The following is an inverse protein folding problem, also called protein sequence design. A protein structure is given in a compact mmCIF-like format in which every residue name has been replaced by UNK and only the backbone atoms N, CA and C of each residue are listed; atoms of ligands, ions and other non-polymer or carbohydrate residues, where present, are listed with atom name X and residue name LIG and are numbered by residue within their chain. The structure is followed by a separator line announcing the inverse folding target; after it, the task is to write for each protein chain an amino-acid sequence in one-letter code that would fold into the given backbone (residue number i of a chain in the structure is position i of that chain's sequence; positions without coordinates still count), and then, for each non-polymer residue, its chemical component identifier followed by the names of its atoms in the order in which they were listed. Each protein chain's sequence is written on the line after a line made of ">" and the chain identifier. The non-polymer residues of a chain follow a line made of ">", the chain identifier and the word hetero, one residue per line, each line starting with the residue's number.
data_IF_757086821411
#
_entry.id   IF_757086821411
#
_cell.length_a   1.000
_cell.length_b   1.000
_cell.length_c   1.000
_cell.angle_alpha   90.00
_cell.angle_beta   90.00
_cell.angle_gamma   90.00
#
_symmetry.space_group_name_H-M   'P 1'
#
loop_
_entity.id
_entity.type
_entity.pdbx_description
1 polymer ?
#
# COMPACT_ATOMS: atom_id res chain seq x y z
N UNK A 1 -34.78 13.73 -6.23
CA UNK A 1 -33.32 13.21 -6.38
C UNK A 1 -33.74 12.04 -5.27
N UNK A 2 -33.67 11.18 -5.87
CA UNK A 2 -34.46 9.84 -4.83
C UNK A 2 -33.73 9.43 -3.64
N UNK A 3 -34.27 8.97 -2.71
CA UNK A 3 -33.94 8.88 -1.11
C UNK A 3 -32.42 7.92 -1.06
N UNK A 4 -32.61 7.02 -1.82
CA UNK A 4 -31.29 6.44 -2.14
C UNK A 4 -30.17 6.96 -3.05
N UNK A 5 -30.28 7.46 -3.87
CA UNK A 5 -29.01 8.25 -4.08
C UNK A 5 -28.44 8.86 -3.08
N UNK A 6 -28.91 9.83 -2.32
CA UNK A 6 -28.44 10.68 -1.38
C UNK A 6 -27.58 9.71 -0.07
N UNK A 7 -28.03 8.25 -0.27
CA UNK A 7 -27.24 7.68 0.58
C UNK A 7 -25.94 7.01 -0.20
N UNK A 8 -25.63 7.32 -1.30
CA UNK A 8 -24.62 6.83 -1.85
C UNK A 8 -23.44 7.64 -2.21
N UNK A 9 -24.10 9.03 -2.65
CA UNK A 9 -23.16 10.08 -2.76
C UNK A 9 -22.29 10.53 -1.65
N UNK A 10 -22.53 10.26 -0.42
CA UNK A 10 -21.25 10.80 0.34
C UNK A 10 -20.08 9.18 0.22
N UNK A 11 -20.52 7.98 0.33
CA UNK A 11 -20.00 6.74 -0.02
C UNK A 11 -18.74 7.20 -1.00
N UNK A 12 -19.48 7.49 -2.20
CA UNK A 12 -18.84 7.72 -3.24
C UNK A 12 -17.34 8.33 -3.07
N UNK A 13 -17.64 10.09 -2.37
CA UNK A 13 -17.01 10.83 -2.27
C UNK A 13 -15.89 10.25 -1.31
N UNK A 14 -16.10 9.14 -0.26
CA UNK A 14 -15.20 8.53 0.52
C UNK A 14 -14.00 7.35 -0.04
N UNK A 15 -14.47 6.92 -1.52
CA UNK A 15 -13.62 6.38 -1.92
C UNK A 15 -12.74 7.32 -2.86
N UNK A 16 -13.07 8.59 -3.31
CA UNK A 16 -12.11 9.70 -4.26
C UNK A 16 -11.68 9.67 -3.26
N UNK A 17 -11.79 10.18 -2.06
CA UNK A 17 -10.64 11.00 -1.35
C UNK A 17 -9.53 9.62 -0.89
N UNK A 18 -10.22 8.30 -0.83
CA UNK A 18 -9.27 7.50 -0.60
C UNK A 18 -8.20 6.90 -1.39
N UNK A 19 -8.62 6.93 -2.86
CA UNK A 19 -7.96 7.27 -4.22
C UNK A 19 -6.54 8.01 -3.93
N UNK A 20 -7.40 8.97 -4.17
CA UNK A 20 -6.12 9.93 -3.75
C UNK A 20 -5.45 10.24 -2.99
N UNK A 21 -5.71 9.85 -1.57
CA UNK A 21 -4.81 9.89 -0.25
C UNK A 21 -3.88 8.63 -0.60
N UNK A 22 -4.30 6.87 -1.49
CA UNK A 22 -2.94 6.24 -1.66
C UNK A 22 -2.54 6.50 -2.67
N UNK A 23 -2.33 7.42 -4.04
CA UNK A 23 -1.98 8.04 -4.92
C UNK A 23 -0.82 8.93 -4.25
N UNK A 24 -1.21 9.45 -3.59
CA UNK A 24 -0.24 10.23 -2.77
C UNK A 24 0.80 9.39 -2.11
N UNK A 25 0.10 8.31 -1.08
CA UNK A 25 1.15 7.81 -0.61
C UNK A 25 2.20 6.63 -1.11
N UNK A 26 1.53 6.24 -2.33
CA UNK A 26 2.20 5.30 -3.50
C UNK A 26 3.04 6.05 -3.84
N UNK A 27 3.17 7.82 -4.54
CA UNK A 27 3.95 8.56 -5.18
C UNK A 27 5.43 8.75 -3.76
N UNK A 28 4.75 9.04 -2.72
CA UNK A 28 5.89 8.98 -1.38
C UNK A 28 6.64 8.07 -1.00
N UNK A 29 5.82 7.03 -1.25
CA UNK A 29 6.82 5.42 -1.58
C UNK A 29 7.92 5.11 -2.60
N UNK A 30 7.19 5.48 -3.84
CA UNK A 30 8.48 5.61 -5.21
C UNK A 30 9.12 6.54 -5.13
N UNK A 31 8.74 7.88 -4.38
CA UNK A 31 9.93 8.89 -4.73
C UNK A 31 10.78 8.98 -3.78
N UNK A 32 10.35 8.63 -2.46
CA UNK A 32 11.09 8.84 -1.38
C UNK A 32 11.52 7.82 -0.68
N UNK A 33 10.70 7.15 -0.60
CA UNK A 33 10.99 5.85 0.30
C UNK A 33 11.92 4.66 0.11
N UNK A 34 11.69 4.62 -1.43
CA UNK A 34 12.77 3.67 -2.33
C UNK A 34 13.96 4.21 -2.54
N UNK A 35 14.29 5.58 -3.54
CA UNK A 35 15.36 6.34 -3.40
C UNK A 35 15.86 6.93 -2.34
N UNK A 36 15.39 7.05 -1.04
CA UNK A 36 16.28 7.15 0.42
C UNK A 36 16.70 6.01 1.21
N UNK A 37 15.98 4.80 1.05
CA UNK A 37 16.30 3.80 1.75
C UNK A 37 15.54 4.09 3.25
N UNK A 38 14.24 4.92 3.12
CA UNK A 38 13.76 5.12 3.97
C UNK A 38 12.59 3.87 4.05
N UNK A 39 12.47 3.69 5.39
CA UNK A 39 11.62 2.27 5.40
C UNK A 39 10.80 2.34 7.00
N UNK A 40 9.34 1.83 6.72
CA UNK A 40 8.55 1.34 7.76
C UNK A 40 8.90 0.48 8.36
N UNK A 41 9.22 0.11 10.07
CA UNK A 41 9.06 -1.02 10.59
C UNK A 41 7.94 -2.28 10.31
N UNK A 42 8.27 -3.29 10.13
CA UNK A 42 7.49 -4.44 10.06
C UNK A 42 7.52 -5.48 8.83
N UNK A 43 6.78 -5.72 8.13
CA UNK A 43 6.60 -6.49 7.08
C UNK A 43 6.83 -6.16 6.00
N UNK A 44 6.24 -4.44 5.59
CA UNK A 44 7.01 -3.72 4.66
C UNK A 44 8.06 -2.87 4.72
N UNK A 45 8.91 -3.03 5.82
CA UNK A 45 10.12 -2.60 6.15
C UNK A 45 11.26 -4.09 5.53
N UNK A 46 10.97 -5.04 6.10
CA UNK A 46 11.46 -6.46 5.42
C UNK A 46 11.57 -6.46 3.48
N UNK A 47 9.94 -6.13 3.47
CA UNK A 47 9.70 -6.51 1.74
C UNK A 47 11.23 -5.66 1.19
N UNK A 48 11.05 -4.06 1.83
CA UNK A 48 12.05 -2.95 1.21
C UNK A 48 13.70 -3.52 1.22
N UNK A 49 13.79 -4.58 2.23
CA UNK A 49 15.21 -4.53 2.26
C UNK A 49 15.59 -5.92 1.21
N UNK A 50 14.51 -6.57 1.19
CA UNK A 50 14.61 -7.83 0.18
C UNK A 50 14.40 -7.14 -1.10
N UNK A 51 14.06 -6.02 -1.38
CA UNK A 51 14.01 -5.53 -2.97
C UNK A 51 15.22 -5.17 -3.11
N UNK A 52 16.11 -4.42 -2.71
CA UNK A 52 17.64 -3.84 -2.54
C UNK A 52 18.50 -4.98 -2.73
N UNK A 53 18.19 -6.14 -2.02
CA UNK A 53 18.99 -7.39 -1.73
C UNK A 53 19.03 -8.41 -2.94
N UNK A 54 17.52 -8.30 -3.92
CA UNK A 54 17.04 -8.73 -5.00
C UNK A 54 17.61 -7.95 -6.66
N UNK A 55 18.35 -6.48 -5.98
CA UNK A 55 18.84 -5.74 -7.13
C UNK A 55 17.73 -5.43 -7.84
N UNK A 56 16.65 -4.70 -7.11
CA UNK A 56 14.93 -4.44 -7.84
C UNK A 56 14.51 -5.44 -8.48
N UNK A 57 14.58 -6.99 -8.74
CA UNK A 57 14.23 -7.39 -9.83
C UNK A 57 12.64 -7.60 -9.29
N UNK A 58 11.84 -7.90 -8.15
CA UNK A 58 10.81 -7.65 -7.76
C UNK A 58 10.06 -6.69 -7.14
N UNK A 59 8.80 -6.45 -7.47
CA UNK A 59 8.59 -4.66 -6.72
C UNK A 59 8.27 -5.18 -5.43
N UNK A 60 8.42 -4.39 -4.67
CA UNK A 60 8.12 -3.98 -3.15
C UNK A 60 6.61 -4.66 -2.95
N UNK A 61 5.63 -4.25 -3.57
CA UNK A 61 4.83 -4.33 -3.62
C UNK A 61 4.00 -5.85 -3.29
N UNK A 62 5.05 -6.78 -4.79
CA UNK A 62 4.49 -8.04 -4.80
C UNK A 62 5.29 -8.70 -3.45
N UNK A 63 6.59 -8.34 -3.02
CA UNK A 63 7.23 -9.08 -1.85
C UNK A 63 6.29 -8.64 -0.20
N UNK A 64 5.98 -7.58 -0.15
CA UNK A 64 4.62 -7.79 0.53
C UNK A 64 3.71 -8.12 1.09
N UNK A 65 3.13 -8.38 -0.53
CA UNK A 65 2.01 -9.43 -0.50
C UNK A 65 2.08 -11.02 -0.10
N UNK A 66 3.50 -11.15 -0.53
CA UNK A 66 4.10 -12.19 -0.24
C UNK A 66 4.40 -12.67 0.90
N UNK A 67 4.74 -11.97 2.04
CA UNK A 67 5.31 -12.11 3.28
C UNK A 67 4.01 -11.69 4.07
N UNK A 68 2.79 -10.85 3.75
CA UNK A 68 1.79 -10.77 4.57
C UNK A 68 0.92 -12.55 4.18
N UNK A 69 1.22 -13.10 3.29
CA UNK A 69 0.30 -14.42 3.33
C UNK A 69 0.12 -15.28 4.28
N UNK A 70 2.00 -15.89 4.35
CA UNK A 70 1.81 -16.30 5.71
C UNK A 70 1.96 -16.28 6.80
N UNK A 71 1.88 -14.44 7.21
CA UNK A 71 1.88 -14.00 8.10
C UNK A 71 0.17 -14.23 8.69
N UNK A 72 -0.61 -14.02 7.90
CA UNK A 72 -2.24 -13.94 7.51
C UNK A 72 -2.43 -15.60 7.64
N UNK A 73 -2.00 -16.29 7.64
CA UNK A 73 -2.32 -17.70 7.99
C UNK A 73 -1.61 -18.21 9.80
N UNK A 74 -0.94 -17.41 9.59
CA UNK A 74 0.20 -17.88 11.34
C UNK A 74 -0.66 -17.17 12.28
N UNK A 75 -1.31 -15.87 11.75
CA UNK A 75 -1.61 -14.66 12.90
C UNK A 75 -3.25 -15.23 13.25
N UNK A 76 -3.60 -15.42 12.40
CA UNK A 76 -5.21 -15.74 12.66
C UNK A 76 -5.64 -17.30 13.35
#
# INVERSE_FOLDING_TARGET
>A
MNKSMKAIWPKVLDYLIMIIGVTISAAAVNLFFIPYKIHSGGVSGIATVLYYLFNSKVPVGVLIVLLNLPLFLIGY
#
